data_IF_427411088412
#
_entry.id   IF_427411088412
#
_cell.length_a   1.000
_cell.length_b   1.000
_cell.length_c   1.000
_cell.angle_alpha   90.00
_cell.angle_beta   90.00
_cell.angle_gamma   90.00
#
_symmetry.space_group_name_H-M   'P 1'
#
loop_
_entity.id
_entity.type
_entity.pdbx_description
1 polymer ?
#
# COMPACT_ATOMS: atom_id res chain seq x y z
N UNK A 1 -23.26 13.07 -13.19
CA UNK A 1 -21.81 12.48 -13.04
C UNK A 1 -21.04 13.88 -11.64
N UNK A 2 -21.21 14.08 -10.99
CA UNK A 2 -20.97 14.95 -10.06
C UNK A 2 -19.78 14.88 -9.23
N UNK A 3 -18.59 13.30 -9.00
CA UNK A 3 -17.59 12.48 -8.77
C UNK A 3 -16.92 13.01 -9.48
N UNK A 4 -15.58 13.72 -8.76
CA UNK A 4 -14.03 14.24 -9.66
C UNK A 4 -13.17 13.89 -8.80
N UNK A 5 -13.40 13.05 -7.92
CA UNK A 5 -12.07 12.96 -7.06
C UNK A 5 -11.02 11.02 -7.55
N UNK A 6 -9.99 11.18 -7.94
CA UNK A 6 -9.19 9.95 -8.30
C UNK A 6 -9.33 8.85 -7.66
N UNK A 7 -9.77 8.96 -6.43
CA UNK A 7 -10.39 7.95 -5.46
C UNK A 7 -10.89 7.92 -4.76
N UNK A 8 -11.96 6.64 -4.77
CA UNK A 8 -13.28 7.06 -4.01
C UNK A 8 -13.22 5.61 -3.13
N UNK A 9 -13.83 5.91 -1.90
CA UNK A 9 -14.38 5.09 -0.90
C UNK A 9 -15.85 4.31 -0.98
N UNK A 10 -15.57 3.06 -1.21
CA UNK A 10 -17.02 2.56 -1.34
C UNK A 10 -17.48 1.79 0.04
N UNK A 11 -18.37 2.08 0.37
CA UNK A 11 -19.12 1.27 2.02
C UNK A 11 -20.50 0.67 1.72
N UNK A 12 -20.62 -0.71 1.28
CA UNK A 12 -21.98 -1.20 1.23
C UNK A 12 -22.34 -2.63 1.33
N UNK A 13 -22.74 -3.17 1.17
CA UNK A 13 -22.82 -4.56 1.13
C UNK A 13 -21.88 -5.19 -0.69
N UNK A 14 -22.03 -6.43 -0.68
CA UNK A 14 -21.60 -6.95 -1.81
C UNK A 14 -22.68 -6.93 -2.39
N UNK A 15 -24.03 -6.70 -2.42
CA UNK A 15 -24.82 -6.94 -3.38
C UNK A 15 -25.33 -5.75 -3.80
N UNK A 16 -25.66 -4.53 -3.06
CA UNK A 16 -25.21 -3.75 -3.80
C UNK A 16 -24.07 -2.71 -4.25
N UNK A 17 -22.91 -3.26 -4.10
CA UNK A 17 -21.48 -3.04 -4.60
C UNK A 17 -22.05 -3.12 -6.24
N UNK A 18 -22.14 -4.77 -6.29
CA UNK A 18 -22.41 -4.89 -7.97
C UNK A 18 -23.40 -4.27 -8.61
N UNK A 19 -24.81 -3.68 -8.10
CA UNK A 19 -25.61 -2.65 -8.64
C UNK A 19 -24.72 -1.53 -8.90
N UNK A 20 -24.26 -0.83 -7.55
CA UNK A 20 -23.46 0.60 -7.69
C UNK A 20 -22.14 0.01 -9.05
N UNK A 21 -21.73 -0.40 -8.97
CA UNK A 21 -20.72 -1.13 -10.31
C UNK A 21 -21.41 -1.28 -11.57
N UNK A 22 -22.07 -2.01 -11.60
CA UNK A 22 -22.94 -1.34 -13.04
C UNK A 22 -23.29 -0.22 -13.71
N UNK A 23 -23.90 0.72 -12.65
CA UNK A 23 -24.59 1.84 -12.96
C UNK A 23 -22.82 2.53 -13.03
N UNK A 24 -21.95 2.98 -12.10
CA UNK A 24 -20.43 3.26 -12.63
C UNK A 24 -19.44 3.31 -13.83
N UNK A 25 -19.82 1.57 -14.35
CA UNK A 25 -19.51 1.08 -15.27
C UNK A 25 -20.02 1.84 -16.66
N UNK A 26 -21.27 1.75 -16.83
CA UNK A 26 -22.13 2.67 -17.52
C UNK A 26 -21.70 4.11 -17.51
N UNK A 27 -21.45 4.83 -16.75
CA UNK A 27 -20.82 6.41 -16.63
C UNK A 27 -19.74 6.37 -16.67
N UNK A 28 -18.56 5.15 -16.95
CA UNK A 28 -17.20 5.17 -17.17
C UNK A 28 -16.47 5.79 -15.86
N UNK A 29 -16.81 5.41 -14.60
CA UNK A 29 -16.57 5.90 -13.22
C UNK A 29 -15.25 4.36 -13.30
N UNK A 30 -15.34 2.91 -13.70
CA UNK A 30 -14.70 2.24 -13.55
C UNK A 30 -13.11 2.29 -14.02
N UNK A 31 -13.36 2.88 -15.31
CA UNK A 31 -12.37 3.16 -15.73
C UNK A 31 -11.08 3.90 -15.37
N UNK A 32 -9.71 4.29 -16.59
CA UNK A 32 -8.77 5.11 -15.93
C UNK A 32 -8.93 6.24 -15.21
N UNK A 33 -8.12 6.54 -14.46
CA UNK A 33 -8.40 8.04 -13.51
C UNK A 33 -8.90 7.35 -12.12
N UNK A 34 -9.78 6.20 -11.74
CA UNK A 34 -10.63 6.43 -10.69
C UNK A 34 -10.56 5.08 -10.29
N UNK A 35 -9.93 4.90 -8.66
CA UNK A 35 -9.31 3.97 -8.33
C UNK A 35 -10.61 3.59 -7.68
N UNK A 36 -10.93 2.55 -6.79
CA UNK A 36 -11.86 1.95 -6.01
C UNK A 36 -11.20 1.21 -5.19
N UNK A 37 -11.83 1.79 -3.72
CA UNK A 37 -11.39 1.12 -2.00
C UNK A 37 -12.35 1.03 -1.38
N UNK A 38 -12.40 -0.59 -1.04
CA UNK A 38 -13.48 -1.29 -0.45
C UNK A 38 -13.49 -1.70 0.68
N UNK A 39 -13.86 -2.63 1.50
CA UNK A 39 -13.47 -3.32 2.85
C UNK A 39 -13.92 -4.69 2.54
N UNK A 40 -13.65 -5.63 3.31
CA UNK A 40 -13.81 -6.99 3.40
C UNK A 40 -14.74 -7.30 3.04
N UNK A 41 -16.07 -6.50 3.77
CA UNK A 41 -17.61 -6.68 3.51
C UNK A 41 -18.09 -6.69 2.05
N UNK A 42 -17.34 -5.80 1.25
CA UNK A 42 -17.44 -5.94 -0.10
C UNK A 42 -16.92 -6.96 -1.14
N UNK A 43 -15.45 -6.97 -1.09
CA UNK A 43 -14.68 -8.07 -1.43
C UNK A 43 -16.02 -10.03 -0.90
N UNK A 44 -15.71 -9.68 0.23
CA UNK A 44 -16.57 -10.53 0.47
C UNK A 44 -15.39 -12.34 0.49
N UNK A 45 -15.77 -13.26 0.42
CA UNK A 45 -15.39 -14.34 -0.36
C UNK A 45 -14.35 -13.98 -1.52
N UNK A 46 -12.97 -14.33 -1.72
CA UNK A 46 -11.80 -14.32 -2.36
C UNK A 46 -12.39 -15.31 -3.95
N UNK A 47 -13.35 -16.32 -3.65
CA UNK A 47 -13.46 -17.03 -4.67
C UNK A 47 -14.36 -16.46 -5.44
N UNK A 48 -15.57 -16.16 -4.91
CA UNK A 48 -16.63 -15.58 -5.65
C UNK A 48 -16.48 -14.03 -6.48
N UNK A 49 -16.03 -13.82 -7.77
CA UNK A 49 -15.82 -12.73 -7.62
C UNK A 49 -16.80 -12.05 -8.73
N UNK A 50 -17.62 -11.27 -8.58
CA UNK A 50 -18.72 -10.47 -9.48
C UNK A 50 -18.43 -9.70 -10.68
N UNK A 51 -19.01 -9.87 -11.77
CA UNK A 51 -18.19 -9.66 -13.25
C UNK A 51 -17.94 -7.96 -13.39
N UNK A 52 -19.17 -7.48 -12.48
CA UNK A 52 -19.18 -5.75 -12.40
C UNK A 52 -17.90 -5.03 -12.01
N UNK A 53 -17.56 -6.05 -10.99
CA UNK A 53 -16.16 -5.55 -9.97
C UNK A 53 -14.85 -4.91 -11.15
N UNK A 54 -14.34 -3.85 -10.98
CA UNK A 54 -13.41 -3.16 -11.98
C UNK A 54 -12.15 -3.56 -11.31
N UNK A 55 -11.22 -4.39 -12.43
CA UNK A 55 -10.00 -4.64 -12.63
C UNK A 55 -9.43 -2.87 -11.87
N UNK A 56 -8.46 -3.88 -10.74
CA UNK A 56 -7.46 -2.36 -9.83
C UNK A 56 -8.39 -2.12 -8.95
N UNK A 57 -9.67 -2.37 -8.29
CA UNK A 57 -10.08 -2.36 -7.16
C UNK A 57 -9.64 -3.03 -5.67
N UNK A 58 -8.84 -2.36 -5.00
CA UNK A 58 -8.33 -2.68 -3.84
C UNK A 58 -9.56 -2.72 -2.68
N UNK A 59 -8.88 -3.71 -1.50
CA UNK A 59 -9.86 -4.20 -1.07
C UNK A 59 -8.88 -4.84 0.68
N UNK A 60 -9.09 -4.84 1.26
CA UNK A 60 -8.75 -5.25 2.83
C UNK A 60 -9.30 -6.21 3.01
N UNK A 61 -8.92 -7.61 3.80
CA UNK A 61 -9.17 -9.08 3.92
C UNK A 61 -8.58 -9.51 5.30
N UNK A 62 -9.16 -10.12 5.94
CA UNK A 62 -7.77 -11.13 7.16
C UNK A 62 -6.99 -12.02 6.43
N UNK A 63 -5.83 -12.19 6.84
CA UNK A 63 -5.16 -13.47 5.93
C UNK A 63 -5.49 -14.26 6.06
N UNK A 64 -6.23 -15.05 5.08
CA UNK A 64 -6.90 -16.27 5.19
C UNK A 64 -5.76 -17.31 4.51
N UNK A 65 -4.50 -16.74 3.74
CA UNK A 65 -4.10 -17.42 3.27
C UNK A 65 -2.70 -18.39 4.55
N UNK A 66 -2.14 -17.31 5.14
CA UNK A 66 -1.32 -17.54 6.23
C UNK A 66 -2.41 -18.07 7.52
N UNK A 67 -3.60 -18.09 7.64
CA UNK A 67 -3.93 -18.36 9.09
C UNK A 67 -5.57 -18.73 8.29
N UNK A 68 -5.82 -19.98 8.25
CA UNK A 68 -6.94 -20.88 7.72
C UNK A 68 -7.93 -21.09 8.30
N UNK A 69 -9.27 -21.86 7.87
CA UNK A 69 -10.35 -21.86 9.04
C UNK A 69 -9.90 -22.63 9.91
N UNK A 70 -9.29 -23.74 9.65
CA UNK A 70 -8.69 -24.84 10.83
C UNK A 70 -8.17 -24.00 12.02
N UNK A 71 -7.27 -23.17 12.13
CA UNK A 71 -6.77 -22.11 13.00
C UNK A 71 -7.30 -21.07 13.17
N UNK A 72 -8.10 -20.74 12.64
CA UNK A 72 -9.13 -19.78 12.97
C UNK A 72 -10.06 -20.25 13.94
N UNK A 73 -11.31 -21.52 13.72
CA UNK A 73 -11.32 -22.22 14.74
C UNK A 73 -11.07 -22.46 15.78
N UNK A 74 -9.80 -23.00 16.27
CA UNK A 74 -8.86 -23.53 17.25
C UNK A 74 -9.17 -22.37 18.23
N UNK A 75 -8.54 -21.28 17.52
CA UNK A 75 -8.12 -19.73 18.23
C UNK A 75 -9.49 -19.60 18.84
N UNK A 76 -10.52 -19.88 18.14
CA UNK A 76 -11.80 -19.14 18.55
C UNK A 76 -12.54 -20.26 19.54
N UNK A 77 -12.29 -21.66 19.69
CA UNK A 77 -12.30 -22.40 20.84
C UNK A 77 -11.29 -22.14 22.09
N UNK A 78 -9.98 -21.58 21.94
CA UNK A 78 -9.40 -21.10 22.49
C UNK A 78 -9.81 -20.04 23.16
N UNK A 79 -10.15 -19.54 22.60
CA UNK A 79 -10.60 -17.93 23.69
C UNK A 79 -11.79 -18.04 24.35
N UNK A 80 -13.01 -18.92 24.31
CA UNK A 80 -13.93 -18.95 24.43
C UNK A 80 -13.56 -19.94 26.11
N UNK A 81 -12.74 -20.94 25.73
CA UNK A 81 -12.07 -22.10 26.80
C UNK A 81 -11.37 -21.35 27.73
N UNK A 82 -10.73 -20.22 27.12
CA UNK A 82 -9.08 -19.27 28.10
C UNK A 82 -10.51 -18.69 28.95
N UNK A 83 -11.25 -18.14 28.24
CA UNK A 83 -12.44 -16.47 29.68
C UNK A 83 -12.73 -17.51 30.23
N UNK A 84 -13.55 -18.65 29.80
CA UNK A 84 -14.35 -19.22 30.67
C UNK A 84 -13.37 -19.77 32.10
N UNK A 85 -12.23 -20.91 31.77
CA UNK A 85 -11.42 -21.04 32.81
C UNK A 85 -10.90 -20.11 33.51
N UNK A 86 -10.50 -18.90 33.65
CA UNK A 86 -9.88 -17.70 33.71
C UNK A 86 -11.54 -17.50 34.88
N UNK A 87 -12.61 -17.22 34.03
CA UNK A 87 -13.72 -16.93 35.50
C UNK A 87 -14.05 -18.42 36.08
N UNK A 88 -13.96 -19.14 35.70
CA UNK A 88 -14.30 -20.48 36.73
C UNK A 88 -13.04 -20.38 37.89
N UNK A 89 -11.45 -20.01 37.63
CA UNK A 89 -10.67 -19.49 38.36
C UNK A 89 -11.03 -18.91 39.72
N UNK A 90 -11.41 -17.54 38.87
CA UNK A 90 -11.29 -16.28 39.85
C UNK A 90 -13.22 -16.64 40.95
N UNK A 91 -14.23 -17.12 39.90
CA UNK A 91 -15.24 -16.95 40.92
C UNK A 91 -15.92 -18.33 41.47
N UNK A 92 -15.24 -19.57 40.45
CA UNK A 92 -15.87 -20.96 40.95
C UNK A 92 -17.26 -21.17 39.55
N UNK A 93 -17.51 -22.44 40.33
CA UNK A 93 -18.11 -23.52 39.13
C UNK A 93 -19.13 -23.06 38.93
N UNK A 94 -19.77 -22.26 39.72
CA UNK A 94 -20.99 -21.72 39.93
C UNK A 94 -21.75 -21.15 38.70
N UNK A 95 -20.44 -20.66 37.49
CA UNK A 95 -20.82 -19.84 36.89
C UNK A 95 -21.63 -20.87 35.10
N UNK A 96 -21.25 -21.88 35.08
CA UNK A 96 -21.33 -22.58 33.90
C UNK A 96 -22.90 -22.50 33.85
N UNK A 97 -23.57 -21.61 32.79
CA UNK A 97 -24.96 -21.91 32.58
C UNK A 97 -25.13 -22.54 31.27
N UNK A 98 -26.57 -23.35 31.74
CA UNK A 98 -27.31 -24.02 31.03
C UNK A 98 -27.87 -23.23 30.05
N UNK A 99 -27.96 -23.67 28.94
CA UNK A 99 -28.86 -23.00 27.48
C UNK A 99 -30.07 -23.77 26.73
N UNK A 100 -30.89 -23.13 26.97
CA UNK A 100 -32.66 -23.06 26.73
C UNK A 100 -33.17 -21.85 25.51
N UNK A 101 -33.39 -21.88 24.96
CA UNK A 101 -34.02 -20.83 24.15
C UNK A 101 -35.41 -21.14 23.77
N UNK A 102 -35.64 -21.88 24.45
CA UNK A 102 -37.16 -22.30 24.42
C UNK A 102 -38.14 -21.64 26.19
N UNK A 103 -37.58 -21.14 26.86
CA UNK A 103 -37.57 -20.71 27.88
C UNK A 103 -37.81 -19.06 27.92
N UNK A 104 -39.09 -18.50 28.74
CA UNK A 104 -38.44 -16.99 29.27
C UNK A 104 -37.12 -16.52 29.89
N UNK A 105 -36.54 -15.88 28.97
CA UNK A 105 -34.97 -15.32 29.63
C UNK A 105 -34.76 -15.27 31.01
N UNK A 106 -34.36 -15.81 31.63
CA UNK A 106 -34.21 -16.05 33.28
C UNK A 106 -33.20 -14.50 33.35
N UNK A 107 -34.45 -13.84 34.57
CA UNK A 107 -33.88 -12.44 34.63
C UNK A 107 -32.57 -11.91 34.36
N UNK A 108 -32.11 -11.35 33.45
CA UNK A 108 -30.47 -10.93 33.11
C UNK A 108 -29.49 -10.96 34.03
N UNK A 109 -29.18 -12.27 33.95
CA UNK A 109 -28.21 -12.83 35.13
C UNK A 109 -27.06 -11.80 34.92
N UNK A 110 -26.52 -11.18 36.05
CA UNK A 110 -25.81 -9.92 36.14
C UNK A 110 -24.35 -10.39 35.41
N UNK A 111 -23.62 -11.61 35.66
CA UNK A 111 -23.06 -12.41 34.54
C UNK A 111 -23.31 -12.49 33.21
N UNK A 112 -24.33 -12.15 32.61
CA UNK A 112 -24.12 -12.02 30.93
C UNK A 112 -22.23 -10.52 30.64
N UNK A 113 -22.39 -9.51 31.62
CA UNK A 113 -21.90 -8.90 31.21
C UNK A 113 -20.65 -9.01 31.86
N UNK A 114 -20.17 -9.73 32.90
CA UNK A 114 -19.05 -10.21 33.47
C UNK A 114 -18.30 -11.22 32.55
N UNK A 115 -19.05 -12.25 32.12
CA UNK A 115 -18.56 -12.76 31.17
C UNK A 115 -17.84 -11.99 29.54
N UNK A 116 -18.64 -11.18 29.36
CA UNK A 116 -17.64 -10.13 27.99
C UNK A 116 -16.58 -9.59 28.65
N UNK A 117 -16.31 -9.50 30.20
CA UNK A 117 -14.71 -9.07 30.63
C UNK A 117 -13.98 -9.59 30.15
N UNK A 118 -14.07 -10.85 30.58
CA UNK A 118 -12.94 -12.15 30.32
C UNK A 118 -12.86 -12.19 29.14
N UNK A 119 -13.88 -12.27 28.16
CA UNK A 119 -13.62 -12.23 26.80
C UNK A 119 -12.80 -10.92 26.19
N UNK A 120 -12.62 -10.31 26.92
CA UNK A 120 -12.30 -8.75 25.97
C UNK A 120 -10.71 -9.13 26.30
N UNK A 121 -10.08 -9.63 27.23
CA UNK A 121 -8.51 -9.80 27.04
C UNK A 121 -8.31 -11.34 27.27
N UNK A 122 -7.79 -12.08 26.46
CA UNK A 122 -7.54 -13.21 25.93
C UNK A 122 -5.87 -13.54 25.56
N UNK A 123 -5.13 -13.97 25.58
CA UNK A 123 -4.03 -14.61 25.26
C UNK A 123 -3.66 -15.92 25.05
N UNK A 124 -3.55 -16.32 23.91
CA UNK A 124 -3.21 -17.97 23.76
C UNK A 124 -2.50 -18.16 23.06
N UNK A 125 -1.40 -19.09 23.29
CA UNK A 125 0.09 -19.30 22.51
C UNK A 125 0.79 -18.36 22.29
N UNK A 126 0.83 -17.05 23.41
CA UNK A 126 2.24 -16.04 22.89
C UNK A 126 1.17 -15.06 22.21
N UNK A 127 0.43 -15.30 21.67
CA UNK A 127 -0.68 -14.25 20.63
C UNK A 127 -1.75 -13.67 21.48
N UNK A 128 -1.98 -12.51 21.09
CA UNK A 128 -2.84 -11.62 21.56
C UNK A 128 -3.99 -11.50 20.82
N UNK A 129 -5.58 -12.30 21.41
CA UNK A 129 -6.43 -12.43 20.77
C UNK A 129 -7.67 -11.36 21.28
N UNK A 130 -7.58 -10.28 22.19
CA UNK A 130 -7.96 -8.97 22.65
C UNK A 130 -8.86 -8.29 21.92
N UNK A 131 -9.88 -8.14 22.27
CA UNK A 131 -11.42 -7.38 21.42
C UNK A 131 -11.48 -5.94 22.19
N UNK A 132 -12.07 -5.21 21.24
CA UNK A 132 -12.81 -4.12 21.81
C UNK A 132 -14.07 -3.96 22.33
N UNK A 133 -14.18 -2.89 23.00
CA UNK A 133 -15.29 -2.41 23.71
C UNK A 133 -16.66 -3.12 22.64
N UNK A 134 -16.28 -2.81 21.15
CA UNK A 134 -17.76 -2.98 19.93
C UNK A 134 -17.47 -4.74 19.40
N UNK A 135 -16.51 -5.43 19.94
CA UNK A 135 -16.29 -6.80 20.19
C UNK A 135 -15.44 -6.93 18.52
N UNK A 136 -14.56 -6.45 18.08
CA UNK A 136 -13.81 -6.56 17.30
C UNK A 136 -12.24 -6.74 17.80
N UNK A 137 -11.82 -7.65 16.88
CA UNK A 137 -10.50 -8.33 17.33
C UNK A 137 -9.40 -6.95 17.42
N UNK A 138 -8.75 -6.95 18.18
CA UNK A 138 -8.06 -5.55 18.50
C UNK A 138 -6.36 -5.47 17.68
N UNK A 139 -6.08 -6.16 17.29
CA UNK A 139 -4.70 -6.48 16.41
C UNK A 139 -4.47 -7.60 15.54
N UNK A 140 -5.76 -7.29 14.95
CA UNK A 140 -5.90 -8.33 13.16
C UNK A 140 -4.78 -8.21 12.50
N UNK A 141 -4.33 -9.30 12.05
CA UNK A 141 -3.84 -9.51 10.53
C UNK A 141 -4.48 -9.27 9.62
N UNK A 142 -4.23 -8.40 8.61
CA UNK A 142 -4.81 -8.25 7.53
C UNK A 142 -3.96 -8.08 6.44
N UNK A 143 -4.83 -8.65 5.64
CA UNK A 143 -3.97 -7.77 4.01
C UNK A 143 -4.60 -7.39 3.31
N UNK A 144 -3.67 -6.79 2.20
CA UNK A 144 -4.39 -5.72 1.19
C UNK A 144 -4.19 -6.47 -0.08
N UNK A 145 -5.13 -6.86 -0.55
CA UNK A 145 -5.43 -7.14 -1.59
C UNK A 145 -6.09 -6.54 -2.96
N UNK A 146 -5.63 -6.83 -4.00
CA UNK A 146 -5.90 -6.20 -5.19
C UNK A 146 -7.02 -7.16 -6.27
N UNK A 147 -7.30 -6.83 -7.18
CA UNK A 147 -8.11 -7.10 -8.20
C UNK A 147 -7.87 -7.16 -9.53
N UNK A 148 -6.70 -7.60 -9.98
CA UNK A 148 -5.89 -8.09 -11.21
C UNK A 148 -6.79 -7.81 -12.55
N UNK A 149 -6.15 -8.16 -13.51
CA UNK A 149 -6.23 -8.58 -14.98
C UNK A 149 -7.37 -9.77 -15.19
N UNK A 150 -6.78 -10.56 -14.51
CA UNK A 150 -7.05 -12.30 -14.66
C UNK A 150 -8.75 -12.66 -13.88
N UNK A 151 -8.49 -11.11 -13.05
CA UNK A 151 -9.72 -11.12 -12.18
C UNK A 151 -9.69 -12.17 -10.72
N UNK A 152 -8.34 -12.04 -10.46
CA UNK A 152 -7.67 -12.89 -9.29
C UNK A 152 -7.43 -11.58 -7.89
N UNK A 153 -7.87 -12.36 -6.66
CA UNK A 153 -6.82 -11.28 -5.52
C UNK A 153 -5.55 -11.80 -5.57
N UNK A 154 -4.98 -10.47 -5.80
CA UNK A 154 -3.71 -10.47 -5.75
C UNK A 154 -2.95 -10.03 -4.35
N UNK A 155 -2.49 -10.52 -3.40
CA UNK A 155 -2.15 -9.98 -2.43
C UNK A 155 -0.40 -9.27 -2.43
N UNK A 156 -1.06 -7.38 -2.25
CA UNK A 156 -0.03 -6.19 -2.60
C UNK A 156 0.50 -5.39 -1.31
N UNK A 157 -0.38 -5.74 -0.49
CA UNK A 157 -0.17 -5.24 1.31
C UNK A 157 -0.40 -6.24 2.66
N UNK A 158 0.42 -6.11 3.38
CA UNK A 158 0.48 -6.75 5.09
C UNK A 158 0.15 -5.19 5.91
N UNK A 159 -0.86 -5.29 6.82
CA UNK A 159 -0.81 -4.47 8.12
C UNK A 159 -0.90 -5.49 9.13
N UNK A 160 0.70 -5.50 10.03
CA UNK A 160 0.57 -6.33 10.93
C UNK A 160 1.23 -5.17 11.90
N UNK A 161 0.88 -5.12 13.24
CA UNK A 161 1.26 -4.36 14.73
C UNK A 161 1.64 -2.80 14.42
N UNK A 162 0.36 -1.91 13.61
CA UNK A 162 0.22 -0.87 13.47
C UNK A 162 1.30 -0.32 12.55
N UNK A 163 1.81 -1.88 11.37
CA UNK A 163 2.74 -0.67 10.41
C UNK A 163 1.88 -1.79 9.16
N UNK A 164 1.91 -0.63 8.32
CA UNK A 164 1.92 -1.09 6.66
C UNK A 164 2.79 -1.53 5.95
N UNK A 165 2.87 -2.86 5.16
CA UNK A 165 4.23 -2.95 4.12
C UNK A 165 3.06 -3.38 2.72
N UNK A 166 3.96 -2.52 1.79
CA UNK A 166 3.36 -2.99 0.85
C UNK A 166 4.16 -3.07 -0.29
N UNK A 167 3.80 -4.28 -0.82
CA UNK A 167 4.82 -5.20 -2.27
C UNK A 167 4.90 -3.99 -3.21
N UNK A 168 4.31 -2.54 -3.05
CA UNK A 168 4.70 -1.41 -4.02
C UNK A 168 4.71 -0.05 -3.18
N UNK A 169 5.93 0.28 -3.62
CA UNK A 169 5.56 1.79 -2.32
C UNK A 169 5.03 2.91 -3.17
N UNK A 170 4.87 3.25 -4.31
CA UNK A 170 3.82 4.01 -4.93
C UNK A 170 2.47 3.46 -5.70
N UNK A 171 1.64 3.18 -5.39
CA UNK A 171 0.04 3.55 -6.30
C UNK A 171 -0.66 4.39 -6.43
N UNK A 172 -1.68 4.53 -7.20
CA UNK A 172 -2.19 3.36 -8.07
C UNK A 172 -0.54 2.87 -9.24
N UNK A 173 -0.73 1.61 -9.57
CA UNK A 173 0.50 1.18 -10.97
C UNK A 173 -0.67 1.24 -11.94
N UNK A 174 -0.42 1.93 -12.87
CA UNK A 174 -1.75 1.83 -13.99
C UNK A 174 -1.40 0.48 -15.26
N UNK A 175 -0.57 -0.28 -14.32
CA UNK A 175 -0.60 -1.48 -15.16
C UNK A 175 -2.07 -2.43 -14.81
N UNK A 176 -2.65 -2.19 -13.91
CA UNK A 176 -3.94 -2.52 -14.25
C UNK A 176 -4.92 -1.99 -15.02
N UNK A 177 -5.16 -0.93 -15.66
CA UNK A 177 -5.80 -0.65 -16.36
C UNK A 177 -5.70 -0.81 -18.16
N UNK A 178 -4.88 -1.56 -18.56
CA UNK A 178 -4.45 -1.89 -20.07
C UNK A 178 -5.44 -3.33 -20.77
N UNK A 179 -6.95 -2.38 -20.66
CA UNK A 179 -7.85 -3.14 -21.71
C UNK A 179 -7.96 -2.34 -23.08
N UNK A 180 -6.78 -1.15 -23.16
CA UNK A 180 -6.92 -0.42 -24.71
C UNK A 180 -5.57 -0.34 -24.99
N UNK A 181 -4.98 -0.91 -26.01
CA UNK A 181 -4.22 -0.96 -27.11
C UNK A 181 -4.26 0.90 -27.03
N UNK A 182 -2.86 1.27 -26.39
CA UNK A 182 -2.02 2.38 -27.39
C UNK A 182 -1.38 3.32 -25.90
N UNK A 183 -1.19 2.97 -24.62
CA UNK A 183 -0.49 3.72 -23.84
C UNK A 183 0.42 2.88 -22.96
N UNK A 184 1.42 2.15 -23.80
CA UNK A 184 2.84 1.53 -23.11
C UNK A 184 3.04 2.42 -21.53
N UNK A 185 3.16 1.71 -20.65
CA UNK A 185 4.03 2.20 -18.93
C UNK A 185 4.07 3.33 -18.86
N UNK A 186 2.82 3.56 -18.49
CA UNK A 186 2.63 4.92 -17.67
C UNK A 186 3.27 5.67 -16.02
N UNK A 187 3.84 4.32 -15.59
CA UNK A 187 4.99 4.02 -14.69
C UNK A 187 6.42 4.48 -14.90
N UNK A 188 7.03 5.44 -14.84
CA UNK A 188 8.09 5.87 -14.88
C UNK A 188 9.25 5.67 -13.84
N UNK A 189 10.38 4.93 -13.93
CA UNK A 189 11.56 4.84 -12.80
C UNK A 189 11.95 6.20 -13.66
N UNK A 190 12.31 7.51 -12.41
CA UNK A 190 13.17 8.37 -12.39
C UNK A 190 14.39 8.39 -11.23
N UNK A 191 15.16 8.50 -11.77
CA UNK A 191 16.52 9.06 -11.06
C UNK A 191 16.72 10.62 -11.13
N UNK A 192 17.44 10.48 -9.31
CA UNK A 192 17.90 12.06 -8.98
C UNK A 192 18.80 12.21 -8.36
N UNK A 193 19.47 13.24 -8.11
CA UNK A 193 21.07 13.60 -6.90
C UNK A 193 20.10 14.43 -6.08
N UNK A 194 21.06 14.12 -4.95
CA UNK A 194 20.66 15.37 -4.35
C UNK A 194 21.79 16.17 -4.11
N UNK A 195 21.10 17.30 -4.38
CA UNK A 195 21.44 18.75 -4.38
C UNK A 195 20.24 20.13 -3.84
N UNK A 196 21.19 20.96 -2.66
CA UNK A 196 20.37 21.95 -2.66
C UNK A 196 20.91 23.28 -3.48
N UNK A 197 19.60 23.66 -3.63
CA UNK A 197 18.50 23.78 -3.42
C UNK A 197 17.09 23.17 -4.32
N UNK A 198 17.91 22.42 -4.90
CA UNK A 198 17.04 21.58 -6.38
C UNK A 198 16.54 20.16 -5.88
N UNK A 199 17.09 19.57 -4.87
CA UNK A 199 16.14 18.25 -4.67
C UNK A 199 16.93 18.35 -2.88
N UNK A 200 16.93 18.08 -1.91
CA UNK A 200 17.31 17.82 -0.76
C UNK A 200 16.31 16.60 -0.30
N UNK A 201 16.84 15.88 0.48
CA UNK A 201 16.66 14.56 0.96
C UNK A 201 16.86 14.67 2.16
N UNK A 202 15.58 14.09 2.98
CA UNK A 202 14.70 14.04 4.26
C UNK A 202 15.13 12.63 4.93
N UNK A 203 15.19 12.20 5.94
CA UNK A 203 14.87 11.12 7.19
C UNK A 203 13.06 10.80 6.89
N UNK A 204 12.98 9.95 6.52
CA UNK A 204 11.17 9.15 7.11
C UNK A 204 10.92 9.73 8.36
N UNK A 205 9.79 10.86 8.50
CA UNK A 205 9.75 10.99 9.96
C UNK A 205 9.24 9.51 10.82
N UNK A 206 9.96 9.28 11.89
CA UNK A 206 10.15 8.43 13.07
C UNK A 206 8.54 8.22 13.24
N UNK A 207 7.92 8.98 13.83
CA UNK A 207 6.58 8.63 14.20
C UNK A 207 5.44 7.94 13.13
N UNK A 208 5.24 8.52 11.99
CA UNK A 208 4.88 8.11 11.30
C UNK A 208 4.91 7.30 9.70
N UNK A 209 6.32 7.03 10.22
CA UNK A 209 6.92 5.91 8.73
C UNK A 209 6.34 6.36 7.25
N UNK A 210 6.26 7.59 7.34
CA UNK A 210 5.85 8.14 6.16
C UNK A 210 6.64 9.81 5.93
N UNK A 211 6.56 9.93 4.68
CA UNK A 211 6.71 11.12 3.81
C UNK A 211 5.88 12.50 4.43
N UNK A 212 6.52 13.28 5.03
CA UNK A 212 5.83 14.60 5.72
C UNK A 212 4.71 15.65 3.85
N UNK A 213 4.22 16.05 4.21
CA UNK A 213 3.15 16.73 3.15
C UNK A 213 4.26 18.24 2.37
N UNK A 214 4.84 17.90 1.24
CA UNK A 214 4.97 18.65 0.12
C UNK A 214 6.71 17.92 -0.18
N UNK A 215 7.12 16.66 0.78
CA UNK A 215 7.90 15.51 0.56
C UNK A 215 7.12 14.72 -0.87
N UNK A 216 7.85 13.84 -1.29
CA UNK A 216 7.71 12.52 -2.42
C UNK A 216 9.26 11.41 -1.53
N UNK A 217 8.27 10.32 -1.39
CA UNK A 217 9.16 9.43 -1.07
C UNK A 217 10.09 9.03 -2.44
N UNK A 218 11.39 8.43 -1.58
CA UNK A 218 12.51 8.38 -2.79
C UNK A 218 13.14 6.92 -1.90
N UNK A 219 14.13 6.67 -3.28
CA UNK A 219 14.58 5.53 -2.57
C UNK A 219 16.41 5.15 -2.57
N UNK A 220 17.02 5.28 -1.80
CA UNK A 220 18.47 5.40 -2.11
C UNK A 220 18.87 3.65 -1.42
N UNK A 221 19.51 3.37 -3.13
CA UNK A 221 20.62 1.78 -2.53
C UNK A 221 21.61 1.88 -1.79
N UNK A 222 21.64 0.83 -1.47
CA UNK A 222 22.82 0.84 -0.29
C UNK A 222 23.86 -0.38 -1.30
N UNK A 223 24.80 0.45 -1.79
CA UNK A 223 26.11 -1.03 -2.08
C UNK A 223 26.13 -1.84 -0.35
N UNK A 224 25.63 -2.72 -0.46
CA UNK A 224 26.72 -3.83 0.52
C UNK A 224 27.93 -4.98 0.01
N UNK A 225 28.62 -4.33 0.13
CA UNK A 225 29.85 -5.03 -0.57
C UNK A 225 29.63 -6.60 -0.84
N UNK A 226 28.81 -7.09 0.43
CA UNK A 226 29.48 -8.76 0.42
C UNK A 226 27.33 -9.15 0.49
N UNK A 227 27.19 -9.40 -0.53
CA UNK A 227 25.78 -9.87 -0.99
C UNK A 227 25.30 -10.52 -2.53
N UNK A 228 25.57 -11.46 -2.69
CA UNK A 228 25.62 -11.92 -4.01
C UNK A 228 23.93 -12.57 -4.15
N UNK A 229 22.99 -11.40 -3.58
CA UNK A 229 21.24 -12.41 -3.70
C UNK A 229 20.50 -10.62 -4.59
N UNK A 230 19.57 -10.48 -5.49
CA UNK A 230 19.10 -10.00 -6.27
C UNK A 230 18.21 -9.11 -5.58
N UNK A 231 18.57 -8.58 -4.45
CA UNK A 231 17.57 -7.24 -3.75
C UNK A 231 18.73 -5.99 -3.02
N UNK A 232 19.22 -5.58 -3.70
CA UNK A 232 20.03 -4.72 -3.16
C UNK A 232 19.02 -3.77 -1.85
N UNK A 233 19.79 -4.13 -0.67
CA UNK A 233 19.36 -3.18 0.45
C UNK A 233 18.80 -1.75 -0.22
N UNK A 234 17.52 -1.21 -0.06
CA UNK A 234 17.54 0.14 -0.47
C UNK A 234 17.08 1.07 0.86
N UNK A 235 17.03 2.35 1.27
CA UNK A 235 16.48 3.21 2.45
C UNK A 235 15.73 3.90 1.62
N UNK A 236 14.44 3.97 2.66
CA UNK A 236 13.50 4.45 2.23
C UNK A 236 13.93 6.64 2.46
N UNK A 237 13.44 7.19 1.62
CA UNK A 237 13.78 8.93 2.16
C UNK A 237 12.88 9.67 1.96
N UNK A 238 12.65 11.07 2.16
CA UNK A 238 12.04 11.79 1.51
C UNK A 238 12.75 13.07 0.98
N UNK A 239 12.22 13.16 -0.03
CA UNK A 239 12.72 13.81 -1.58
C UNK A 239 11.84 15.09 -1.47
N UNK A 240 12.35 16.30 -1.44
CA UNK A 240 11.88 17.68 -1.65
C UNK A 240 13.27 18.72 -2.24
N UNK A 241 12.01 19.99 -2.97
CA UNK A 241 12.50 20.62 -3.68
C UNK A 241 12.14 21.28 -4.97
N UNK A 242 13.25 22.57 -5.78
CA UNK A 242 12.04 22.72 -7.05
C UNK A 242 12.03 22.14 -7.61
N UNK A 243 13.34 20.87 -8.13
CA UNK A 243 13.12 20.08 -9.16
C UNK A 243 11.82 19.04 -9.05
N UNK A 244 11.68 18.75 -7.78
CA UNK A 244 10.84 17.83 -7.42
C UNK A 244 9.69 18.24 -7.42
N UNK A 245 9.27 19.16 -7.10
CA UNK A 245 7.65 20.19 -7.39
C UNK A 245 7.37 20.39 -8.50
N UNK A 246 8.74 20.79 -9.52
CA UNK A 246 8.07 20.50 -11.05
C UNK A 246 7.81 18.70 -11.26
N UNK A 247 8.82 18.27 -10.49
CA UNK A 247 7.86 16.61 -11.53
C UNK A 247 7.09 16.60 -11.10
N UNK A 248 6.19 16.89 -9.91
CA UNK A 248 4.66 16.11 -9.23
C UNK A 248 4.03 17.18 -10.26
N UNK A 249 4.18 18.40 -10.74
CA UNK A 249 3.37 19.46 -11.85
C UNK A 249 3.55 18.94 -12.75
N UNK A 250 3.68 18.25 -13.45
CA UNK A 250 4.34 17.70 -14.38
C UNK A 250 4.10 15.79 -14.85
N UNK A 251 3.87 15.68 -13.61
CA UNK A 251 3.35 14.04 -13.62
C UNK A 251 1.51 14.24 -13.62
N UNK A 252 1.20 15.37 -13.24
CA UNK A 252 -0.02 15.56 -12.58
C UNK A 252 -0.75 16.66 -13.75
N UNK A 253 0.19 16.84 -14.87
CA UNK A 253 -0.54 17.73 -15.73
C UNK A 253 -0.42 16.75 -17.19
N UNK A 254 0.50 15.66 -17.12
CA UNK A 254 1.00 14.93 -18.26
C UNK A 254 -0.37 13.38 -17.85
N UNK A 255 -0.25 13.57 -16.71
CA UNK A 255 -1.09 12.00 -16.10
C UNK A 255 -0.20 10.83 -15.89
N UNK A 256 0.74 10.82 -15.22
CA UNK A 256 2.02 9.13 -15.59
C UNK A 256 1.63 9.53 -13.91
N UNK A 257 2.41 8.01 -13.49
CA UNK A 257 2.98 8.11 -11.76
C UNK A 257 4.24 7.42 -12.20
N UNK A 258 5.16 7.54 -10.91
CA UNK A 258 6.55 7.28 -11.17
C UNK A 258 7.22 6.65 -9.83
N UNK A 259 8.33 6.62 -9.62
CA UNK A 259 9.21 5.69 -8.49
C UNK A 259 10.35 6.48 -8.88
N UNK A 260 10.56 7.48 -7.59
CA UNK A 260 11.70 8.30 -7.65
C UNK A 260 13.04 7.93 -6.94
N UNK A 261 13.75 7.00 -7.00
CA UNK A 261 15.27 6.86 -6.90
C UNK A 261 16.51 7.71 -6.59
N UNK A 262 17.84 7.62 -5.82
CA UNK A 262 18.82 8.44 -6.09
C UNK A 262 19.94 7.66 -6.56
N UNK A 263 20.76 8.51 -7.49
CA UNK A 263 22.00 8.02 -8.09
C UNK A 263 22.59 7.47 -7.04
N UNK A 264 22.99 5.84 -7.52
CA UNK A 264 23.90 5.17 -6.50
C UNK A 264 25.10 5.96 -6.13
N UNK A 265 25.78 6.32 -7.01
CA UNK A 265 27.11 6.86 -6.82
C UNK A 265 27.07 8.42 -7.01
N UNK A 266 25.99 9.60 -6.68
CA UNK A 266 26.42 10.37 -6.20
C UNK A 266 26.59 11.52 -7.31
N UNK A 267 26.41 10.74 -8.58
CA UNK A 267 27.06 11.98 -9.98
C UNK A 267 25.99 12.42 -10.85
N UNK A 268 26.00 13.50 -11.48
CA UNK A 268 25.49 13.97 -12.49
C UNK A 268 25.57 12.94 -13.72
N UNK A 269 26.64 12.29 -13.94
CA UNK A 269 27.32 11.58 -15.10
C UNK A 269 28.01 12.21 -15.95
N UNK A 270 29.44 11.82 -16.24
CA UNK A 270 30.60 11.40 -16.71
C UNK A 270 30.93 10.47 -17.36
N UNK A 271 31.32 10.71 -19.16
CA UNK A 271 31.88 9.13 -19.65
C UNK A 271 33.33 8.65 -19.35
N UNK A 272 33.49 7.85 -18.74
CA UNK A 272 34.73 6.92 -18.25
C UNK A 272 35.11 5.89 -19.12
N UNK A 273 36.12 5.73 -19.74
CA UNK A 273 36.27 4.48 -20.52
C UNK A 273 35.60 4.32 -21.08
N UNK A 274 35.13 5.05 -22.32
CA UNK A 274 33.58 4.73 -23.08
C UNK A 274 32.33 4.70 -22.42
N UNK A 275 32.40 4.17 -21.13
CA UNK A 275 31.00 4.30 -20.58
C UNK A 275 30.57 5.31 -19.50
N UNK A 276 29.39 5.73 -19.73
CA UNK A 276 28.74 6.47 -18.84
C UNK A 276 28.33 6.30 -17.30
N UNK A 277 28.58 7.40 -16.52
CA UNK A 277 28.22 6.94 -15.25
C UNK A 277 27.05 7.55 -14.34
N UNK A 278 26.29 7.73 -13.24
CA UNK A 278 25.80 8.56 -12.54
C UNK A 278 24.18 8.86 -13.48
N UNK A 279 23.47 9.64 -12.93
CA UNK A 279 22.21 9.95 -13.92
C UNK A 279 22.26 9.58 -15.39
N UNK A 280 22.85 10.02 -15.91
CA UNK A 280 23.11 9.84 -17.31
C UNK A 280 23.26 8.36 -17.72
N UNK A 281 24.39 7.72 -16.59
CA UNK A 281 24.56 6.30 -17.29
C UNK A 281 23.48 5.49 -16.61
N UNK A 282 22.21 5.80 -15.92
CA UNK A 282 21.13 5.05 -15.79
C UNK A 282 20.00 5.39 -16.73
N UNK A 283 20.15 6.26 -16.74
CA UNK A 283 19.50 6.79 -18.02
C UNK A 283 19.71 5.86 -19.35
N UNK A 284 20.78 6.06 -19.64
CA UNK A 284 22.11 5.21 -20.99
C UNK A 284 21.66 3.57 -21.04
N UNK A 285 21.62 3.13 -19.90
CA UNK A 285 21.21 1.93 -19.72
C UNK A 285 20.13 1.12 -19.60
N UNK A 286 19.22 2.44 -19.64
CA UNK A 286 17.67 1.93 -19.60
C UNK A 286 17.18 1.42 -18.16
N UNK A 287 17.78 2.00 -17.09
CA UNK A 287 17.68 1.62 -15.70
C UNK A 287 16.63 2.59 -15.24
N UNK A 288 16.79 3.94 -15.78
CA UNK A 288 15.79 4.89 -15.60
C UNK A 288 14.88 5.09 -16.76
N UNK A 289 13.73 5.85 -16.68
CA UNK A 289 13.17 6.42 -18.05
C UNK A 289 13.74 7.87 -18.33
N UNK A 290 14.02 8.95 -17.35
CA UNK A 290 13.80 9.80 -17.25
C UNK A 290 14.69 10.23 -15.81
N UNK A 291 15.77 11.70 -15.61
CA UNK A 291 16.86 12.08 -14.81
C UNK A 291 15.98 13.26 -14.64
N UNK A 292 16.19 13.55 -13.27
CA UNK A 292 15.61 14.68 -12.77
C UNK A 292 16.70 15.71 -11.93
N UNK A 293 16.94 16.63 -11.80
CA UNK A 293 17.80 17.63 -11.46
C UNK A 293 18.14 18.81 -12.09
N UNK A 294 19.71 19.22 -11.52
CA UNK A 294 20.08 20.26 -11.61
C UNK A 294 21.18 20.43 -12.87
N UNK A 295 20.89 19.08 -14.17
CA UNK A 295 21.73 18.53 -14.87
C UNK A 295 22.32 19.81 -15.88
N UNK A 296 23.46 19.77 -16.14
CA UNK A 296 23.73 20.89 -17.15
C UNK A 296 23.77 20.25 -18.42
N UNK A 297 23.18 20.74 -19.72
CA UNK A 297 23.26 20.68 -20.35
C UNK A 297 24.80 20.77 -21.81
N UNK A 298 25.18 19.73 -21.82
CA UNK A 298 26.65 20.07 -22.88
C UNK A 298 26.24 19.31 -24.11
N UNK A 299 26.87 19.38 -25.22
CA UNK A 299 27.35 18.58 -26.24
C UNK A 299 27.75 17.06 -26.08
N UNK A 300 28.58 16.67 -25.29
CA UNK A 300 28.72 14.88 -24.95
C UNK A 300 27.68 14.21 -24.23
N UNK A 301 26.45 14.83 -23.93
CA UNK A 301 25.06 14.48 -22.65
C UNK A 301 24.42 14.30 -24.05
N UNK A 302 24.07 15.44 -24.57
CA UNK A 302 22.91 15.36 -25.73
C UNK A 302 23.13 14.77 -27.05
N UNK A 303 24.86 13.75 -27.08
CA UNK A 303 24.58 12.86 -28.26
C UNK A 303 24.03 11.00 -27.28
N UNK A 304 24.15 11.36 -25.93
CA UNK A 304 23.39 9.93 -25.98
C UNK A 304 21.91 10.17 -25.15
N UNK A 305 21.16 11.01 -24.94
CA UNK A 305 20.39 11.76 -23.68
C UNK A 305 19.63 12.55 -24.35
N UNK A 306 18.10 12.85 -24.59
CA UNK A 306 17.61 14.16 -25.30
C UNK A 306 17.56 14.93 -23.77
N UNK A 307 17.18 16.59 -24.03
CA UNK A 307 17.02 17.16 -22.92
C UNK A 307 15.74 17.93 -23.10
N UNK A 308 14.90 18.12 -22.18
CA UNK A 308 13.69 18.98 -21.89
C UNK A 308 14.48 20.33 -22.54
N UNK A 309 13.60 21.43 -22.63
CA UNK A 309 13.54 23.01 -22.47
C UNK A 309 14.42 23.39 -21.09
N UNK A 310 15.51 24.09 -20.82
CA UNK A 310 16.19 24.51 -19.68
C UNK A 310 15.00 25.16 -19.01
N UNK A 311 14.75 24.88 -17.75
CA UNK A 311 13.58 25.78 -16.82
C UNK A 311 14.37 26.87 -15.87
N UNK A 312 15.74 26.79 -15.53
CA UNK A 312 16.66 28.10 -15.20
C UNK A 312 17.77 28.39 -16.06
N UNK A 313 17.96 29.73 -16.61
CA UNK A 313 18.82 30.05 -17.00
C UNK A 313 19.97 30.21 -16.05
N UNK A 314 20.80 28.81 -16.14
CA UNK A 314 22.02 28.91 -15.32
C UNK A 314 23.03 28.59 -15.94
N UNK A 315 24.26 29.52 -16.26
CA UNK A 315 25.54 29.86 -17.71
C UNK A 315 26.39 30.57 -16.39
N UNK A 316 27.96 29.61 -16.82
CA UNK A 316 28.81 30.21 -16.60
C UNK A 316 29.47 31.05 -17.44
N UNK A 317 29.77 32.38 -17.80
CA UNK A 317 30.29 33.67 -18.86
C UNK A 317 31.55 33.04 -19.12
#
# INVERSE_FOLDING_TARGET
KKLQSPVILLYSTKEEANIIFQVAHSVGLTGYGYTWIAPSLVAGDADHIPAEFPTGMISVSYDEWDYGLEARVRDGVAVIASATSTMMIERGPHTLLKSECHGAPDKKSPISNEVLRYLMNVTFEGRNLSFSEDGYQMHPKLVIILLNKDRQWDRVGKWENGSLSMKFHVWPRFELYSGTESREDDHLSIVTLEEAPFVMVEDVDPLSGTCMRNTVPCRKQLKTLNKTGDSGIYIKRCCKGFCIDILKKIAKSVKFTYDLYLVTNGKHGKKINGTWNGMVGEVVLKNAHMAVGSLTINEERSEVIDFSVPFIETGIS
#
